data_IF_988158928207
#
_entry.id   IF_988158928207
#
_cell.length_a   1.000
_cell.length_b   1.000
_cell.length_c   1.000
_cell.angle_alpha   90.00
_cell.angle_beta   90.00
_cell.angle_gamma   90.00
#
_symmetry.space_group_name_H-M   'P 1'
#
loop_
_entity.id
_entity.type
_entity.pdbx_description
1 polymer ?
#
# COMPACT_ATOMS: atom_id res chain seq x y z
N UNK A 1 25.86 12.45 -6.41
CA UNK A 1 24.46 12.83 -6.24
C UNK A 1 23.58 13.19 -6.00
N UNK A 2 22.36 12.79 -6.82
CA UNK A 2 22.06 14.32 -6.55
C UNK A 2 20.87 13.56 -4.89
N UNK A 3 20.17 14.89 -3.97
CA UNK A 3 19.60 14.19 -3.10
C UNK A 3 18.07 14.62 -3.47
N UNK A 4 17.45 13.28 -3.80
CA UNK A 4 15.62 13.35 -3.92
C UNK A 4 15.20 13.72 -2.40
N UNK A 5 14.43 14.27 -2.18
CA UNK A 5 13.45 14.62 -1.47
C UNK A 5 12.11 14.81 -1.67
N UNK A 6 11.29 14.10 -1.32
CA UNK A 6 10.04 13.70 -1.89
C UNK A 6 8.90 14.00 -0.79
N UNK A 7 7.85 14.69 -0.93
CA UNK A 7 6.85 14.14 0.07
C UNK A 7 5.64 13.41 -1.47
N UNK A 8 5.18 12.35 -0.16
CA UNK A 8 4.98 11.18 -0.80
C UNK A 8 3.06 11.09 -0.12
N UNK A 9 2.45 10.84 -1.19
CA UNK A 9 0.59 10.57 -0.89
C UNK A 9 0.09 9.06 -1.16
N UNK A 10 -0.56 8.30 -0.49
CA UNK A 10 -0.08 7.15 -1.05
C UNK A 10 -1.79 6.64 -0.46
N UNK A 11 -2.66 6.14 -1.82
CA UNK A 11 -3.95 6.10 -1.94
C UNK A 11 -4.18 4.42 -1.88
N UNK A 12 -4.63 3.84 -1.37
CA UNK A 12 -4.54 2.28 -1.22
C UNK A 12 -6.05 1.61 -1.52
N UNK A 13 -5.74 0.81 -2.80
CA UNK A 13 -7.01 -0.07 -3.22
C UNK A 13 -6.42 -1.40 -2.51
N UNK A 14 -7.43 -2.46 -1.79
CA UNK A 14 -6.64 -3.55 -1.21
C UNK A 14 -7.44 -4.97 -2.26
N UNK A 15 -6.45 -5.81 -2.15
CA UNK A 15 -6.98 -7.32 -3.25
C UNK A 15 -7.34 -8.04 -1.68
N UNK A 16 -8.42 -8.71 -1.67
CA UNK A 16 -8.58 -9.42 -0.83
C UNK A 16 -8.31 -10.85 -1.37
N UNK A 17 -8.27 -11.79 -0.19
CA UNK A 17 -8.05 -13.10 -0.29
C UNK A 17 -9.28 -14.16 0.07
N UNK A 18 -9.97 -14.75 -1.17
CA UNK A 18 -11.17 -15.78 -0.78
C UNK A 18 -10.86 -17.05 -1.02
N UNK A 19 -11.14 -18.03 -0.23
CA UNK A 19 -10.63 -19.29 -0.32
C UNK A 19 -11.74 -20.00 -1.46
N UNK A 20 -11.47 -20.01 -2.19
CA UNK A 20 -11.90 -20.87 -2.97
C UNK A 20 -12.24 -22.79 -2.24
N UNK A 21 -13.74 -23.09 -2.57
CA UNK A 21 -13.63 -24.52 -2.47
C UNK A 21 -12.65 -25.38 -3.53
N UNK A 22 -12.28 -26.25 -3.35
CA UNK A 22 -11.27 -26.51 -4.47
C UNK A 22 -12.69 -28.02 -4.48
N UNK A 23 -13.09 -28.44 -5.26
CA UNK A 23 -13.55 -29.62 -5.81
C UNK A 23 -12.46 -30.52 -5.98
N UNK A 24 -12.50 -31.57 -5.13
CA UNK A 24 -11.75 -32.91 -5.21
C UNK A 24 -11.94 -33.60 -6.56
N UNK A 25 -11.20 -33.51 -7.47
CA UNK A 25 -11.66 -34.74 -8.54
C UNK A 25 -9.95 -35.10 -8.15
N UNK A 26 -10.57 -36.71 -8.34
CA UNK A 26 -9.12 -37.58 -8.49
C UNK A 26 -7.75 -37.01 -8.19
N UNK A 27 -7.74 -37.08 -6.71
CA UNK A 27 -6.02 -36.95 -6.46
C UNK A 27 -5.01 -35.78 -6.78
N UNK A 28 -5.69 -34.45 -7.30
CA UNK A 28 -4.91 -33.60 -7.05
C UNK A 28 -5.27 -32.32 -6.16
N UNK A 29 -4.21 -32.60 -4.84
CA UNK A 29 -4.00 -32.28 -3.86
C UNK A 29 -3.54 -30.36 -4.06
N UNK A 30 -3.42 -29.72 -4.92
CA UNK A 30 -3.57 -28.17 -4.89
C UNK A 30 -4.42 -27.47 -5.16
N UNK A 31 -4.36 -27.46 -3.51
CA UNK A 31 -5.52 -26.26 -3.27
C UNK A 31 -5.05 -25.06 -3.48
N UNK A 32 -5.38 -24.69 -4.38
CA UNK A 32 -4.75 -23.44 -5.43
C UNK A 32 -5.86 -22.26 -4.39
N UNK A 33 -5.42 -21.56 -3.93
CA UNK A 33 -6.13 -20.15 -2.76
C UNK A 33 -6.43 -19.37 -4.47
N UNK A 34 -7.70 -19.43 -4.57
CA UNK A 34 -7.58 -17.81 -5.41
C UNK A 34 -8.17 -16.77 -4.84
N UNK A 35 -6.97 -15.84 -5.57
CA UNK A 35 -6.80 -14.42 -5.03
C UNK A 35 -8.20 -13.72 -6.21
N UNK A 36 -8.93 -12.98 -5.24
CA UNK A 36 -9.97 -12.57 -5.71
C UNK A 36 -9.55 -10.39 -5.84
N UNK A 37 -10.03 -10.03 -6.67
CA UNK A 37 -9.95 -8.15 -6.61
C UNK A 37 -11.16 -7.79 -5.39
N UNK A 38 -10.95 -7.19 -4.79
CA UNK A 38 -11.98 -6.84 -3.26
C UNK A 38 -11.89 -5.44 -3.44
N UNK A 39 -12.82 -4.24 -4.02
CA UNK A 39 -12.62 -3.13 -3.95
C UNK A 39 -12.95 -2.63 -2.65
N UNK A 40 -12.19 -1.41 -1.96
CA UNK A 40 -12.55 -0.70 -1.09
C UNK A 40 -12.35 0.77 -0.95
N UNK A 41 -13.39 1.53 0.20
CA UNK A 41 -13.36 3.19 0.03
C UNK A 41 -12.00 3.37 -0.37
N UNK A 42 -11.55 3.92 -1.30
CA UNK A 42 -10.03 4.63 -1.15
C UNK A 42 -9.92 5.44 0.18
N UNK A 43 -8.52 4.92 0.54
CA UNK A 43 -8.11 5.79 1.55
C UNK A 43 -6.42 5.87 1.79
N UNK A 44 -6.48 7.27 2.40
CA UNK A 44 -5.14 7.58 2.57
C UNK A 44 -4.31 7.41 3.59
N UNK A 45 -3.30 6.27 3.84
CA UNK A 45 -2.70 5.43 4.22
C UNK A 45 -1.21 6.32 4.87
N UNK A 46 -0.77 7.02 4.30
CA UNK A 46 0.56 7.83 3.92
C UNK A 46 0.32 9.53 3.76
N UNK A 47 0.85 10.41 4.53
CA UNK A 47 0.73 11.91 3.54
C UNK A 47 1.60 12.32 4.57
N UNK A 48 3.02 12.56 3.91
CA UNK A 48 4.29 12.93 4.41
C UNK A 48 3.96 14.94 4.76
N UNK A 49 3.31 15.38 4.16
CA UNK A 49 3.34 16.91 4.31
C UNK A 49 2.56 17.20 5.72
N UNK A 50 3.12 18.19 5.85
CA UNK A 50 2.93 18.98 7.15
C UNK A 50 1.31 19.62 7.46
N UNK A 51 0.44 19.26 8.51
CA UNK A 51 -0.85 18.94 9.23
C UNK A 51 -2.05 18.33 8.06
N UNK A 52 -0.76 17.03 7.09
CA UNK A 52 -2.13 16.07 6.62
C UNK A 52 -2.14 15.42 7.44
N UNK A 53 -3.64 14.22 6.96
CA UNK A 53 -4.27 13.54 7.86
C UNK A 53 -4.14 12.42 6.35
N UNK A 54 -4.19 11.26 7.62
CA UNK A 54 -4.54 9.71 7.00
C UNK A 54 -6.02 9.75 7.64
N UNK A 55 -6.12 8.43 6.91
CA UNK A 55 -7.51 7.78 7.11
C UNK A 55 -7.88 7.47 8.29
N UNK A 56 -7.00 7.15 9.47
CA UNK A 56 -6.43 6.32 11.16
C UNK A 56 -5.66 7.28 11.55
N UNK A 57 -4.83 8.06 11.48
CA UNK A 57 -4.31 9.09 12.04
C UNK A 57 -2.69 8.35 11.63
N UNK A 58 -2.35 6.97 11.34
CA UNK A 58 -0.85 6.96 11.39
C UNK A 58 -0.51 7.29 9.71
N UNK A 59 0.77 7.31 10.32
CA UNK A 59 1.59 7.64 9.30
C UNK A 59 1.55 9.04 8.26
N UNK A 60 1.02 9.80 9.47
CA UNK A 60 0.07 11.35 9.06
C UNK A 60 1.43 12.43 8.96
N UNK A 61 1.71 13.58 8.64
CA UNK A 61 2.40 14.28 8.70
C UNK A 61 3.99 14.24 9.30
N UNK A 62 4.16 12.95 8.75
CA UNK A 62 5.85 12.26 8.26
C UNK A 62 6.50 13.40 8.59
N UNK A 63 6.76 13.99 7.48
CA UNK A 63 7.81 14.80 7.14
C UNK A 63 8.39 14.48 5.81
N UNK A 64 9.37 15.05 5.41
CA UNK A 64 10.02 14.88 4.19
C UNK A 64 10.93 13.44 4.05
N UNK A 65 10.47 13.11 2.88
CA UNK A 65 11.73 11.63 2.60
C UNK A 65 12.77 12.16 1.99
N UNK A 66 13.86 11.76 3.04
CA UNK A 66 15.16 12.32 2.30
C UNK A 66 15.57 10.84 1.17
N UNK A 67 16.88 11.23 0.51
CA UNK A 67 17.48 10.27 -0.68
C UNK A 67 18.03 9.31 -0.02
N UNK A 68 17.73 8.23 -0.63
CA UNK A 68 18.13 6.60 -0.18
C UNK A 68 17.75 5.96 0.85
N UNK A 69 16.62 6.41 1.22
CA UNK A 69 15.99 6.36 2.22
C UNK A 69 14.87 5.39 2.50
N UNK A 70 14.43 4.60 2.83
CA UNK A 70 13.29 3.26 2.61
C UNK A 70 12.48 3.84 4.28
N UNK A 71 11.22 3.69 3.42
CA UNK A 71 10.35 4.06 4.26
C UNK A 71 9.18 2.65 4.78
N UNK A 72 8.86 2.11 5.77
CA UNK A 72 8.44 1.03 5.78
C UNK A 72 6.29 1.98 6.37
N UNK A 73 5.86 1.19 5.21
CA UNK A 73 4.59 1.41 5.76
C UNK A 73 3.97 0.38 6.03
N UNK A 74 3.09 0.05 7.18
CA UNK A 74 2.40 -1.36 7.18
C UNK A 74 1.26 -0.96 6.60
N UNK A 75 0.44 -1.39 6.23
CA UNK A 75 -0.93 -1.36 5.44
C UNK A 75 -2.18 -2.66 5.71
N UNK A 76 -1.46 -3.75 6.03
CA UNK A 76 -2.35 -5.12 6.37
C UNK A 76 -3.08 -4.09 7.74
N UNK A 77 -4.32 -5.18 8.04
CA UNK A 77 -5.77 -4.03 9.08
C UNK A 77 -5.77 -2.68 8.85
N UNK A 78 -5.57 -2.18 8.07
CA UNK A 78 -6.25 -0.32 8.14
C UNK A 78 -7.05 -0.30 7.01
N UNK A 79 -8.25 1.01 7.35
CA UNK A 79 -8.97 0.86 5.84
C UNK A 79 -9.82 0.07 5.34
N UNK A 80 -9.91 -1.13 5.95
CA UNK A 80 -10.70 -2.37 5.68
C UNK A 80 -9.73 -3.30 5.03
N UNK A 81 -8.61 -2.97 4.66
CA UNK A 81 -7.62 -3.86 4.30
C UNK A 81 -7.47 -5.38 5.37
N UNK A 82 -7.61 -6.69 4.83
CA UNK A 82 -7.86 -7.65 5.70
C UNK A 82 -5.94 -8.40 6.26
N UNK A 83 -5.96 -8.42 7.10
CA UNK A 83 -4.71 -8.70 7.55
C UNK A 83 -3.65 -9.86 6.75
N UNK A 84 -4.79 -10.71 6.11
CA UNK A 84 -4.54 -12.22 4.87
C UNK A 84 -4.07 -11.48 3.33
N UNK A 85 -4.75 -10.09 3.47
CA UNK A 85 -4.37 -10.13 1.80
C UNK A 85 -2.52 -9.85 1.60
N UNK A 86 -3.09 -10.77 0.11
CA UNK A 86 -1.88 -11.14 -0.80
C UNK A 86 -1.06 -9.65 -1.14
N UNK A 87 -1.68 -9.01 -1.80
CA UNK A 87 -1.06 -7.81 -2.62
C UNK A 87 -2.66 -6.52 -1.91
N UNK A 88 -2.19 -5.31 -2.86
CA UNK A 88 -2.61 -3.95 -2.79
C UNK A 88 -2.62 -3.88 -3.85
N UNK A 89 -3.49 -2.85 -4.33
CA UNK A 89 -3.70 -1.85 -5.69
C UNK A 89 -3.13 -0.58 -4.95
N UNK A 90 -1.91 0.58 -4.85
CA UNK A 90 -1.72 1.47 -4.25
C UNK A 90 -1.36 2.64 -5.37
N UNK A 91 -1.97 3.86 -5.02
CA UNK A 91 -1.90 4.84 -6.18
C UNK A 91 -0.85 5.95 -5.24
N UNK A 92 0.65 6.09 -5.68
CA UNK A 92 1.58 6.75 -4.86
C UNK A 92 2.13 8.27 -5.54
N UNK A 93 2.00 8.84 -4.76
CA UNK A 93 2.46 10.62 -5.69
C UNK A 93 3.68 11.11 -4.78
N UNK A 94 4.42 11.54 -5.80
CA UNK A 94 5.47 12.16 -5.09
C UNK A 94 5.48 13.80 -5.21
N UNK A 95 4.89 14.69 -4.39
CA UNK A 95 4.40 15.96 -3.93
C UNK A 95 5.78 17.28 -4.04
N UNK A 96 5.92 17.93 -5.04
CA UNK A 96 7.06 19.00 -4.49
C UNK A 96 8.34 18.28 -4.53
N UNK A 97 8.71 17.40 -5.13
CA UNK A 97 10.34 16.86 -5.12
C UNK A 97 11.32 17.90 -5.24
N UNK A 98 12.64 17.79 -4.47
CA UNK A 98 13.43 19.24 -4.50
C UNK A 98 14.19 18.62 -5.37
N UNK A 99 14.64 17.23 -6.11
CA UNK A 99 15.28 17.28 -7.13
C UNK A 99 14.45 16.28 -7.96
N UNK A 100 15.47 15.90 -9.12
CA UNK A 100 15.28 14.58 -10.22
C UNK A 100 15.34 13.44 -9.25
N UNK A 101 14.21 12.34 -9.36
CA UNK A 101 14.78 11.20 -8.66
C UNK A 101 13.45 10.40 -8.77
N UNK A 102 13.55 9.54 -8.15
CA UNK A 102 12.53 8.18 -8.89
C UNK A 102 12.14 7.32 -7.32
N UNK A 103 10.85 7.09 -7.33
CA UNK A 103 10.46 6.81 -5.91
C UNK A 103 10.25 4.67 -6.37
N UNK A 104 10.80 4.06 -5.61
CA UNK A 104 10.98 2.70 -5.52
C UNK A 104 9.34 2.33 -4.62
N UNK A 105 8.46 1.59 -5.07
CA UNK A 105 7.87 0.53 -4.52
C UNK A 105 7.53 -0.88 -3.88
#
# INVERSE_FOLDING_TARGET
MSRFSAVVVAFVVAVGVVFGVTQITSGSTNSTKESVFVGLVPARLLDTRENATTFDGFDQAVGRLDADTTYELDIADRAGIPTDALSVSANVVAVKPSNNGFITV
#
